data_IF_275698984269
#
_entry.id   IF_275698984269
#
_cell.length_a   1.000
_cell.length_b   1.000
_cell.length_c   1.000
_cell.angle_alpha   90.00
_cell.angle_beta   90.00
_cell.angle_gamma   90.00
#
_symmetry.space_group_name_H-M   'P 1'
#
loop_
_entity.id
_entity.type
_entity.pdbx_description
1 polymer ?
#
# COMPACT_ATOMS: atom_id res chain seq x y z
N UNK A 1 10.28 -8.44 1.79
CA UNK A 1 10.87 -9.24 0.47
C UNK A 1 10.89 -7.92 -0.95
N UNK A 2 11.52 -8.46 -2.04
CA UNK A 2 11.87 -7.80 -3.11
C UNK A 2 10.39 -7.11 -3.52
N UNK A 3 10.14 -5.76 -3.58
CA UNK A 3 9.02 -5.11 -4.43
C UNK A 3 8.62 -5.72 -5.86
N UNK A 4 9.76 -6.78 -6.14
CA UNK A 4 9.51 -6.53 -7.59
C UNK A 4 8.34 -7.96 -7.56
N UNK A 5 8.17 -8.65 -6.75
CA UNK A 5 7.49 -10.28 -6.98
C UNK A 5 5.84 -9.34 -6.65
N UNK A 6 5.44 -8.58 -6.21
CA UNK A 6 4.47 -8.27 -5.87
C UNK A 6 3.65 -8.27 -7.00
N UNK A 7 3.66 -7.27 -8.22
CA UNK A 7 2.60 -7.79 -9.48
C UNK A 7 2.78 -8.59 -9.81
N UNK A 8 3.52 -9.50 -9.87
CA UNK A 8 2.90 -11.42 -10.33
C UNK A 8 2.29 -11.70 -9.24
N UNK A 9 2.33 -11.84 -7.99
CA UNK A 9 1.63 -11.90 -7.35
C UNK A 9 0.18 -11.93 -6.98
N UNK A 10 -0.20 -10.73 -7.49
CA UNK A 10 -1.42 -10.38 -7.97
C UNK A 10 -1.95 -11.18 -8.94
N UNK A 11 -1.41 -10.97 -9.76
CA UNK A 11 -1.25 -11.56 -11.35
C UNK A 11 -1.90 -12.62 -11.20
N UNK A 12 -1.05 -13.88 -10.22
CA UNK A 12 -1.35 -15.01 -10.33
C UNK A 12 -2.88 -15.32 -9.66
N UNK A 13 -2.72 -14.72 -8.57
CA UNK A 13 -3.88 -14.67 -7.67
C UNK A 13 -5.67 -14.30 -8.54
N UNK A 14 -5.15 -13.27 -9.54
CA UNK A 14 -6.46 -13.19 -9.91
C UNK A 14 -6.78 -13.87 -11.08
N UNK A 15 -5.87 -14.49 -11.57
CA UNK A 15 -5.77 -15.49 -12.37
C UNK A 15 -6.75 -16.64 -12.09
N UNK A 16 -6.53 -17.23 -11.35
CA UNK A 16 -6.84 -18.10 -10.01
C UNK A 16 -8.25 -17.85 -9.63
N UNK A 17 -8.79 -17.00 -9.39
CA UNK A 17 -9.82 -16.20 -9.04
C UNK A 17 -10.74 -16.75 -10.53
N UNK A 18 -10.17 -16.03 -11.57
CA UNK A 18 -11.30 -15.77 -12.75
C UNK A 18 -10.95 -17.14 -13.31
N UNK A 19 -10.51 -18.65 -12.88
CA UNK A 19 -10.17 -19.89 -13.25
C UNK A 19 -11.59 -20.54 -12.52
N UNK A 20 -11.41 -20.16 -11.23
CA UNK A 20 -12.53 -20.98 -10.29
C UNK A 20 -13.92 -20.12 -10.26
N UNK A 21 -14.02 -18.88 -10.55
CA UNK A 21 -15.17 -18.50 -10.58
C UNK A 21 -16.02 -17.60 -11.56
N UNK A 22 -15.27 -18.19 -12.64
CA UNK A 22 -15.06 -17.98 -13.96
C UNK A 22 -15.17 -15.82 -14.41
N UNK A 23 -15.30 -15.00 -13.28
CA UNK A 23 -15.30 -13.60 -13.22
C UNK A 23 -14.63 -12.81 -12.00
N UNK A 24 -14.35 -11.50 -12.59
CA UNK A 24 -13.84 -11.24 -11.22
C UNK A 24 -14.21 -10.54 -10.15
N UNK A 25 -14.08 -10.28 -9.13
CA UNK A 25 -15.12 -9.70 -8.17
C UNK A 25 -14.62 -8.39 -8.19
N UNK A 26 -16.00 -7.51 -8.00
CA UNK A 26 -16.00 -6.09 -7.96
C UNK A 26 -15.52 -5.51 -7.23
N UNK A 27 -14.73 -5.81 -5.79
CA UNK A 27 -13.97 -4.57 -4.83
C UNK A 27 -13.49 -5.86 -4.10
N UNK A 28 -11.81 -5.01 -3.88
CA UNK A 28 -11.45 -5.70 -2.94
C UNK A 28 -10.94 -4.64 -1.56
N UNK A 29 -10.82 -4.77 -0.43
CA UNK A 29 -10.77 -4.81 0.83
C UNK A 29 -9.47 -5.40 1.25
N UNK A 30 -8.91 -4.24 0.81
CA UNK A 30 -6.98 -4.60 1.37
C UNK A 30 -6.42 -3.68 2.76
N UNK A 31 -6.57 -4.36 4.08
CA UNK A 31 -6.09 -3.95 5.15
C UNK A 31 -4.73 -4.08 4.82
N UNK A 32 -4.28 -3.10 5.63
CA UNK A 32 -2.50 -2.90 5.48
C UNK A 32 -2.25 -1.97 6.72
N UNK A 33 -0.63 -1.66 7.02
CA UNK A 33 0.05 -0.89 8.05
C UNK A 33 0.80 -0.17 7.57
N UNK A 34 1.06 1.49 7.83
CA UNK A 34 2.00 2.57 7.87
C UNK A 34 2.52 2.41 9.01
N UNK A 35 4.03 2.93 9.43
CA UNK A 35 4.68 3.39 10.18
C UNK A 35 5.15 5.08 10.10
N UNK A 36 5.16 5.25 11.68
CA UNK A 36 5.48 7.13 12.15
C UNK A 36 7.14 6.77 11.86
N UNK A 37 7.94 7.27 11.12
CA UNK A 37 9.31 7.56 11.50
C UNK A 37 9.42 9.05 12.31
N UNK A 38 9.95 8.88 13.24
CA UNK A 38 10.67 9.77 13.80
C UNK A 38 11.94 10.14 13.61
N UNK A 39 12.45 11.57 12.89
CA UNK A 39 13.69 11.69 12.97
C UNK A 39 14.12 12.40 14.28
N UNK A 40 15.09 10.87 15.00
CA UNK A 40 15.53 11.23 16.04
C UNK A 40 16.98 12.08 15.36
N UNK A 41 17.16 13.17 15.45
CA UNK A 41 18.23 14.54 15.62
C UNK A 41 18.50 14.11 16.96
N UNK A 42 19.87 13.46 16.98
CA UNK A 42 20.24 13.32 18.13
C UNK A 42 20.89 14.51 18.51
N UNK A 43 20.31 15.58 19.01
CA UNK A 43 20.98 16.63 19.54
C UNK A 43 19.16 17.37 19.73
N UNK A 44 19.42 17.29 21.07
CA UNK A 44 18.24 18.19 22.42
C UNK A 44 17.20 17.59 22.42
N UNK A 45 16.75 17.22 23.90
CA UNK A 45 15.95 16.61 24.77
C UNK A 45 14.99 17.54 24.87
N UNK A 46 14.58 18.71 24.10
CA UNK A 46 13.21 19.60 24.64
C UNK A 46 12.48 20.45 23.26
N UNK A 47 12.40 19.72 22.17
CA UNK A 47 11.82 20.01 21.13
C UNK A 47 10.89 19.19 20.66
N UNK A 48 9.43 19.21 20.85
CA UNK A 48 8.07 18.52 20.26
C UNK A 48 8.48 18.32 18.43
N UNK A 49 8.73 17.40 17.83
CA UNK A 49 9.46 16.91 16.99
C UNK A 49 7.52 17.44 16.59
N UNK A 50 7.21 17.84 15.43
CA UNK A 50 6.16 17.79 14.72
C UNK A 50 6.09 17.85 13.46
N UNK A 51 6.63 17.41 13.10
CA UNK A 51 7.13 16.00 11.43
C UNK A 51 7.11 15.14 12.02
N UNK A 52 5.67 14.27 12.13
CA UNK A 52 5.98 12.64 11.96
C UNK A 52 5.63 12.44 10.23
N UNK A 53 6.78 12.11 9.88
CA UNK A 53 6.56 11.33 8.49
C UNK A 53 5.94 9.93 8.61
N UNK A 54 5.29 9.38 7.62
CA UNK A 54 4.49 8.50 7.37
C UNK A 54 5.27 7.70 6.55
N UNK A 55 5.51 6.49 6.58
CA UNK A 55 5.61 5.24 5.50
C UNK A 55 5.03 4.42 5.80
N UNK A 56 5.13 3.50 4.30
CA UNK A 56 4.46 2.27 4.23
C UNK A 56 5.87 1.19 4.22
N UNK A 57 4.90 0.12 5.27
CA UNK A 57 5.35 -1.00 5.07
C UNK A 57 5.32 -2.04 3.85
N UNK A 58 4.61 -1.52 3.12
CA UNK A 58 4.46 -2.13 1.68
C UNK A 58 4.03 -1.07 1.05
N UNK A 59 5.24 -0.85 -0.39
CA UNK A 59 5.38 0.12 -1.01
C UNK A 59 4.46 0.35 -2.17
N UNK A 60 3.79 -1.15 -2.73
CA UNK A 60 2.67 -1.13 -3.19
C UNK A 60 1.70 -0.34 -2.85
N UNK A 61 1.32 -0.24 -1.62
CA UNK A 61 -0.10 0.47 -0.78
C UNK A 61 0.04 2.18 -1.50
N UNK A 62 0.85 2.64 -1.99
CA UNK A 62 1.15 3.96 -1.92
C UNK A 62 0.20 4.02 -3.63
N UNK A 63 0.63 2.98 -4.52
CA UNK A 63 -0.59 2.92 -5.51
C UNK A 63 -1.67 2.77 -5.46
N UNK A 64 -2.08 1.77 -4.88
CA UNK A 64 -3.20 1.26 -4.12
C UNK A 64 -4.23 2.28 -3.62
N UNK A 65 -3.72 3.07 -2.28
CA UNK A 65 -4.29 4.13 -2.03
C UNK A 65 -4.56 5.48 -2.92
N UNK A 66 -3.41 5.83 -4.09
CA UNK A 66 -3.88 6.38 -5.19
C UNK A 66 -5.06 6.36 -6.08
N UNK A 67 -5.65 5.17 -6.32
CA UNK A 67 -6.32 4.40 -7.03
C UNK A 67 -7.81 4.24 -6.40
N UNK A 68 -7.62 4.37 -4.86
CA UNK A 68 -8.68 3.49 -4.45
C UNK A 68 -9.97 4.72 -4.27
N UNK A 69 -11.42 3.66 -3.88
CA UNK A 69 -12.47 4.26 -4.01
C UNK A 69 -12.73 5.08 -2.81
N UNK A 70 -12.34 4.64 -1.30
CA UNK A 70 -11.93 4.51 -0.83
C UNK A 70 -11.22 4.23 0.27
N UNK A 71 -10.64 5.16 1.44
CA UNK A 71 -9.32 5.01 2.23
C UNK A 71 -9.73 5.14 3.79
N UNK A 72 -9.33 4.38 4.64
CA UNK A 72 -9.44 5.49 5.86
C UNK A 72 -8.65 4.50 6.59
N UNK A 73 -7.53 5.26 7.93
CA UNK A 73 -6.65 5.21 8.54
C UNK A 73 -7.43 5.47 10.00
N UNK A 74 -6.79 4.35 11.00
CA UNK A 74 -7.02 4.50 12.25
C UNK A 74 -5.59 5.37 13.26
N UNK A 75 -5.98 5.91 14.19
CA UNK A 75 -4.95 6.20 15.01
C UNK A 75 -4.10 5.34 15.15
N UNK A 76 -3.04 6.17 15.27
CA UNK A 76 -1.69 5.59 15.23
C UNK A 76 -1.46 5.10 16.88
N UNK A 77 -1.36 3.65 17.18
CA UNK A 77 -0.84 2.92 18.06
C UNK A 77 0.56 2.38 18.39
N UNK A 78 1.13 3.22 19.21
CA UNK A 78 2.79 2.74 19.11
C UNK A 78 3.79 2.90 17.58
N UNK A 79 3.53 4.43 16.79
CA UNK A 79 3.77 4.35 15.93
C UNK A 79 3.20 3.29 14.97
N UNK A 80 2.23 2.64 14.78
CA UNK A 80 1.89 1.71 13.51
C UNK A 80 0.28 2.39 13.45
N UNK A 81 0.07 2.59 12.38
CA UNK A 81 -1.22 3.09 11.91
C UNK A 81 -1.92 2.15 10.66
N UNK A 82 -3.26 1.71 11.07
CA UNK A 82 -3.68 0.52 10.27
C UNK A 82 -4.52 1.26 9.12
N UNK A 83 -4.45 1.09 8.22
CA UNK A 83 -4.88 1.39 6.98
C UNK A 83 -6.00 0.46 6.64
N UNK A 84 -7.00 0.89 5.80
CA UNK A 84 -7.88 -0.26 5.24
C UNK A 84 -8.21 1.08 3.32
N UNK A 85 -8.11 -0.28 2.88
CA UNK A 85 -8.13 0.10 1.12
C UNK A 85 -9.37 -0.75 0.41
N UNK A 86 -10.34 0.62 -0.10
CA UNK A 86 -11.75 -0.10 -0.75
C UNK A 86 -10.86 0.18 -2.22
N UNK A 87 -10.91 -0.90 -3.30
CA UNK A 87 -10.77 -0.69 -5.02
C UNK A 87 -11.33 -1.31 -5.23
N UNK A 88 -11.72 -1.19 -6.85
CA UNK A 88 -12.23 -1.93 -7.45
C UNK A 88 -11.30 -2.33 -8.42
N UNK A 89 -11.69 -3.69 -9.27
CA UNK A 89 -11.12 -4.11 -9.99
C UNK A 89 -10.17 -3.50 -11.06
N UNK A 90 -11.30 -2.62 -11.55
CA UNK A 90 -10.59 -1.89 -12.49
C UNK A 90 -8.48 -1.00 -12.26
N UNK A 91 -9.56 -0.75 -11.37
CA UNK A 91 -8.96 0.47 -9.88
C UNK A 91 -7.42 -0.24 -9.77
N UNK A 92 -7.58 -1.39 -9.17
CA UNK A 92 -6.34 -2.64 -8.84
C UNK A 92 -5.81 -2.94 -10.18
N UNK A 93 -5.96 -3.18 -11.75
CA UNK A 93 -5.40 -3.13 -12.44
C UNK A 93 -4.43 -2.29 -12.94
N UNK A 94 -5.02 -1.17 -13.07
CA UNK A 94 -4.56 0.16 -12.81
C UNK A 94 -3.32 0.65 -11.96
N UNK A 95 -3.40 0.22 -11.15
CA UNK A 95 -2.18 0.32 -9.45
C UNK A 95 -1.14 -0.72 -9.99
N UNK A 96 -1.38 -1.69 -10.27
CA UNK A 96 -0.91 -3.18 -10.58
C UNK A 96 0.42 -2.61 -11.71
N UNK A 97 -0.32 -2.00 -12.96
CA UNK A 97 0.54 -1.29 -13.88
C UNK A 97 1.71 -0.46 -13.41
N UNK A 98 0.95 1.12 -12.90
CA UNK A 98 1.93 1.46 -12.45
C UNK A 98 3.15 1.28 -11.38
N UNK A 99 2.52 0.50 -10.66
CA UNK A 99 3.92 -0.35 -9.41
C UNK A 99 5.03 -0.90 -10.91
N UNK A 100 4.35 -1.91 -11.74
CA UNK A 100 5.77 -2.15 -12.45
C UNK A 100 6.20 -1.23 -13.51
N UNK A 101 5.80 -0.05 -13.40
CA UNK A 101 6.75 1.16 -14.47
C UNK A 101 7.06 1.56 -13.43
N UNK A 102 6.95 1.87 -12.14
CA UNK A 102 7.57 2.54 -11.57
C UNK A 102 9.36 1.15 -11.04
N UNK A 103 8.52 0.25 -10.97
CA UNK A 103 9.49 -0.87 -10.71
C UNK A 103 10.82 -1.07 -11.93
N UNK A 104 10.00 -0.77 -12.80
CA UNK A 104 10.63 -0.87 -14.60
C UNK A 104 11.86 0.35 -15.00
N UNK A 105 11.27 1.99 -14.04
CA UNK A 105 11.86 2.67 -13.82
C UNK A 105 12.91 3.06 -12.66
N UNK A 106 13.18 2.30 -11.59
CA UNK A 106 14.11 2.14 -10.97
C UNK A 106 15.51 1.16 -10.89
N UNK A 107 15.09 0.39 -12.18
CA UNK A 107 16.43 -0.49 -11.85
C UNK A 107 16.84 -0.32 -13.73
#
# INVERSE_FOLDING_TARGET
MPIQVIPALYKIVLEDVAKAEGEHYDYYLIPSRKFEVNEESEQNSNKKVKTVEVDYFHDEDKFLESNALYTNSLESKKGLIQSFILIGHDELLKSIVELEDAIAEAF
#
